data_IF_826348905828
#
_entry.id   IF_826348905828
#
_cell.length_a   1.000
_cell.length_b   1.000
_cell.length_c   1.000
_cell.angle_alpha   90.00
_cell.angle_beta   90.00
_cell.angle_gamma   90.00
#
_symmetry.space_group_name_H-M   'P 1'
#
loop_
_entity.id
_entity.type
_entity.pdbx_description
1 polymer ?
#
# COMPACT_ATOMS: atom_id res chain seq x y z
N UNK A 1 9.29 4.90 -18.48
CA UNK A 1 8.20 3.86 -17.77
C UNK A 1 8.64 3.16 -16.24
N UNK A 2 8.03 2.98 -15.40
CA UNK A 2 8.38 2.68 -14.37
C UNK A 2 7.75 1.32 -14.15
N UNK A 3 8.90 0.48 -14.05
CA UNK A 3 8.56 -1.19 -14.16
C UNK A 3 8.58 -1.73 -12.50
N UNK A 4 7.25 -1.81 -12.12
CA UNK A 4 7.20 -2.73 -10.20
C UNK A 4 8.53 -3.44 -10.52
N UNK A 5 8.85 -4.35 -11.32
CA UNK A 5 9.32 -5.84 -11.59
C UNK A 5 11.48 -5.19 -11.57
N UNK A 6 11.21 -4.48 -11.62
CA UNK A 6 12.80 -3.30 -11.71
C UNK A 6 13.03 -2.92 -10.50
N UNK A 7 12.50 -2.96 -9.46
CA UNK A 7 12.39 -2.51 -8.11
C UNK A 7 13.52 -3.27 -7.15
N UNK A 8 14.45 -2.53 -6.57
CA UNK A 8 15.51 -3.20 -5.98
C UNK A 8 15.23 -4.14 -4.64
N UNK A 9 15.17 -5.05 -4.65
CA UNK A 9 14.59 -5.37 -3.10
C UNK A 9 15.93 -5.04 -1.92
N UNK A 10 16.33 -3.94 -2.38
CA UNK A 10 16.92 -3.22 -0.86
C UNK A 10 16.33 -2.40 -0.12
N UNK A 11 16.70 -3.08 1.26
CA UNK A 11 15.57 -1.95 2.70
C UNK A 11 16.52 -1.16 3.45
N UNK A 12 16.22 0.18 3.30
CA UNK A 12 16.89 1.23 3.51
C UNK A 12 16.17 1.45 5.34
N UNK A 13 17.34 2.11 6.07
CA UNK A 13 16.25 2.18 7.19
C UNK A 13 15.83 3.29 7.19
N UNK A 14 14.96 2.97 8.57
CA UNK A 14 13.38 3.98 8.43
C UNK A 14 14.10 5.30 8.46
N UNK A 15 13.26 5.90 7.25
CA UNK A 15 12.77 7.59 7.21
C UNK A 15 10.93 8.12 7.56
N UNK A 16 10.95 7.17 8.67
CA UNK A 16 9.19 7.51 8.58
C UNK A 16 9.10 8.70 8.64
N UNK A 17 9.73 9.82 9.35
CA UNK A 17 9.08 10.99 9.23
C UNK A 17 8.84 11.97 7.73
N UNK A 18 10.13 11.59 6.62
CA UNK A 18 10.10 11.75 5.39
C UNK A 18 9.28 11.08 4.22
N UNK A 19 8.87 9.68 4.55
CA UNK A 19 8.01 8.90 3.83
C UNK A 19 6.45 9.51 4.23
N UNK A 20 6.22 9.87 5.81
CA UNK A 20 4.96 10.13 5.68
C UNK A 20 4.88 12.02 5.26
N UNK A 21 5.45 12.65 5.26
CA UNK A 21 5.39 14.20 4.58
C UNK A 21 5.39 13.94 2.97
N UNK A 22 6.22 12.75 2.42
CA UNK A 22 5.83 12.52 0.78
C UNK A 22 4.35 12.02 0.79
N UNK A 23 4.14 10.95 1.70
CA UNK A 23 2.74 10.94 1.55
C UNK A 23 1.46 11.67 1.39
N UNK A 24 1.72 12.96 2.52
CA UNK A 24 0.66 13.62 2.51
C UNK A 24 1.17 14.79 1.35
N UNK A 25 2.01 15.21 0.44
CA UNK A 25 2.31 15.83 -0.12
C UNK A 25 1.52 15.10 -1.60
N UNK A 26 1.63 13.69 -1.32
CA UNK A 26 0.61 12.97 -2.31
C UNK A 26 -0.35 12.93 -2.54
N UNK A 27 -0.75 12.49 -0.83
CA UNK A 27 -2.15 12.93 -0.63
C UNK A 27 -2.82 14.15 -1.41
N UNK A 28 -2.32 14.97 -0.89
CA UNK A 28 -2.76 16.59 -1.90
C UNK A 28 -3.03 16.39 -3.29
N UNK A 29 -1.35 15.93 -4.05
CA UNK A 29 -1.99 16.28 -5.30
C UNK A 29 -2.92 15.06 -6.14
N UNK A 30 -3.19 13.65 -5.78
CA UNK A 30 -4.28 12.28 -5.44
C UNK A 30 -4.78 13.29 -5.45
N UNK A 31 -5.94 14.08 -4.74
CA UNK A 31 -6.56 14.66 -4.21
C UNK A 31 -7.28 15.75 -5.34
N UNK A 32 -6.63 16.75 -5.13
CA UNK A 32 -6.53 17.69 -6.30
C UNK A 32 -6.64 17.34 -7.76
N UNK A 33 -5.98 15.90 -8.45
CA UNK A 33 -5.92 15.65 -9.28
C UNK A 33 -7.39 15.19 -9.43
N UNK A 34 -7.98 14.12 -8.54
CA UNK A 34 -9.05 13.42 -8.97
C UNK A 34 -10.10 14.52 -8.87
N UNK A 35 -10.37 16.01 -8.21
CA UNK A 35 -11.03 17.29 -8.07
C UNK A 35 -11.17 17.80 -9.00
N UNK A 36 -10.12 17.91 -10.09
CA UNK A 36 -10.07 18.34 -11.21
C UNK A 36 -10.93 17.61 -12.34
N UNK A 37 -11.30 16.45 -12.59
CA UNK A 37 -12.32 15.73 -12.84
C UNK A 37 -13.51 15.73 -12.73
N UNK A 38 -13.60 16.70 -11.57
CA UNK A 38 -15.08 16.69 -10.51
C UNK A 38 -15.60 15.35 -10.18
N UNK A 39 -14.62 14.23 -9.37
CA UNK A 39 -14.36 12.83 -9.25
C UNK A 39 -14.66 13.22 -7.87
N UNK A 40 -14.11 13.97 -6.83
CA UNK A 40 -13.90 14.18 -5.38
C UNK A 40 -14.91 13.69 -4.91
N UNK A 41 -16.11 13.38 -5.12
CA UNK A 41 -17.70 12.56 -4.42
C UNK A 41 -17.28 11.16 -4.03
N UNK A 42 -16.48 10.09 -4.97
CA UNK A 42 -16.13 8.85 -5.33
C UNK A 42 -14.90 8.87 -4.30
N UNK A 43 -14.20 9.89 -3.52
CA UNK A 43 -13.06 9.39 -2.78
C UNK A 43 -13.71 9.04 -1.31
N UNK A 44 -13.33 7.60 -0.75
CA UNK A 44 -14.19 7.17 0.04
C UNK A 44 -12.66 6.98 1.50
N UNK A 45 -11.22 6.75 0.66
CA UNK A 45 -9.94 6.70 1.56
C UNK A 45 -8.81 7.30 0.89
N UNK A 46 -7.99 7.90 1.10
CA UNK A 46 -6.58 7.79 1.06
C UNK A 46 -5.53 7.14 2.42
N UNK A 47 -4.93 6.46 2.19
CA UNK A 47 -4.06 5.20 3.33
C UNK A 47 -2.60 5.79 2.71
N UNK A 48 -2.21 5.80 3.99
CA UNK A 48 -0.44 5.33 3.77
C UNK A 48 -0.28 4.32 4.20
N UNK A 49 -0.13 3.37 3.24
CA UNK A 49 0.42 1.80 3.53
C UNK A 49 1.51 1.53 3.45
N UNK A 50 1.96 0.24 3.85
CA UNK A 50 3.21 -0.38 3.27
C UNK A 50 4.27 -0.44 4.41
N UNK A 51 5.55 -0.92 4.37
CA UNK A 51 6.23 -0.52 5.21
C UNK A 51 6.91 0.99 5.71
N UNK A 52 6.73 2.21 4.50
CA UNK A 52 7.45 2.93 4.79
C UNK A 52 5.81 3.79 5.41
N UNK A 53 4.74 3.78 6.11
CA UNK A 53 3.92 3.79 6.53
C UNK A 53 4.01 3.20 8.20
N UNK A 54 5.18 2.82 9.06
CA UNK A 54 5.42 2.06 9.78
C UNK A 54 6.57 2.12 10.29
N UNK A 55 6.23 3.79 11.54
CA UNK A 55 7.62 3.76 12.84
C UNK A 55 8.46 3.15 12.80
N UNK A 56 10.18 2.68 12.75
CA UNK A 56 11.02 2.65 12.51
C UNK A 56 11.16 1.51 12.33
N UNK A 57 10.91 1.54 10.93
CA UNK A 57 10.88 0.02 9.82
C UNK A 57 11.40 0.42 8.45
N UNK A 58 12.67 -0.71 8.78
CA UNK A 58 13.21 -0.43 6.97
C UNK A 58 12.29 -0.97 6.10
N UNK A 59 13.00 -0.13 5.23
CA UNK A 59 11.74 -0.59 3.75
C UNK A 59 12.38 0.05 2.72
N UNK A 60 11.81 -0.90 1.19
CA UNK A 60 12.10 -0.27 0.18
C UNK A 60 11.90 1.96 0.48
N UNK A 61 12.35 2.21 -0.73
CA UNK A 61 12.16 3.90 -0.57
C UNK A 61 10.84 3.86 -1.42
N UNK A 62 9.66 3.12 -1.33
CA UNK A 62 8.72 3.50 -1.78
C UNK A 62 7.80 3.47 -0.81
N UNK A 63 6.90 4.67 -1.18
CA UNK A 63 5.84 5.35 -0.53
C UNK A 63 4.72 4.61 -1.11
N UNK A 64 3.91 3.57 -0.44
CA UNK A 64 2.57 2.90 -0.90
C UNK A 64 1.17 3.81 -0.62
N UNK A 65 0.11 4.14 -1.78
CA UNK A 65 -0.97 4.48 -1.24
C UNK A 65 -2.05 4.01 -1.85
N UNK A 66 -2.93 4.03 -0.63
CA UNK A 66 -4.42 2.86 -0.77
C UNK A 66 -5.32 4.17 -1.24
N UNK A 67 -6.25 4.04 -2.44
CA UNK A 67 -6.86 5.30 -2.84
C UNK A 67 -8.28 4.11 -3.08
N UNK A 68 -8.99 4.21 -1.77
CA UNK A 68 -10.38 3.72 -2.24
C UNK A 68 -11.25 5.09 -2.20
N UNK A 69 -12.15 4.39 -3.16
CA UNK A 69 -12.84 4.50 -4.17
C UNK A 69 -14.69 4.14 -4.65
N UNK A 70 -15.49 4.33 -4.70
CA UNK A 70 -16.68 3.77 -5.28
C UNK A 70 -16.63 2.64 -5.80
N UNK A 71 -16.99 1.47 -6.30
CA UNK A 71 -16.59 0.35 -7.16
C UNK A 71 -16.88 0.65 -8.18
N UNK A 72 -17.82 1.60 -9.32
CA UNK A 72 -17.45 2.16 -10.25
C UNK A 72 -16.73 3.07 -10.95
N UNK A 73 -16.17 3.93 -9.73
CA UNK A 73 -15.15 4.92 -10.48
C UNK A 73 -13.52 4.23 -10.54
N UNK A 74 -13.09 3.17 -9.87
CA UNK A 74 -12.01 2.46 -10.08
C UNK A 74 -11.21 3.23 -11.60
N UNK A 75 -11.97 2.71 -12.69
CA UNK A 75 -11.04 3.20 -13.93
C UNK A 75 -11.24 4.18 -13.95
N UNK A 76 -12.13 5.16 -14.01
CA UNK A 76 -12.19 6.27 -14.60
C UNK A 76 -11.14 7.33 -13.72
N UNK A 77 -10.94 7.07 -12.02
CA UNK A 77 -10.03 7.76 -11.24
C UNK A 77 -8.80 7.52 -11.52
N UNK A 78 -8.45 6.25 -11.83
CA UNK A 78 -7.16 5.58 -12.17
C UNK A 78 -6.67 5.64 -13.38
N UNK A 79 -7.37 6.42 -14.56
CA UNK A 79 -6.88 7.21 -15.74
C UNK A 79 -6.72 8.72 -15.80
N UNK A 80 -8.17 9.26 -14.93
CA UNK A 80 -7.25 10.54 -14.35
C UNK A 80 -6.32 11.16 -13.67
N UNK A 81 -5.87 9.85 -12.60
CA UNK A 81 -4.43 10.25 -11.94
C UNK A 81 -3.53 9.84 -12.82
N UNK A 82 -3.29 8.86 -13.93
CA UNK A 82 -2.22 8.78 -14.83
C UNK A 82 -2.28 9.67 -15.91
N UNK A 83 -3.46 10.28 -16.36
CA UNK A 83 -3.30 11.72 -17.29
C UNK A 83 -2.83 12.94 -16.28
N UNK A 84 -3.04 12.77 -14.97
CA UNK A 84 -3.05 14.22 -14.70
C UNK A 84 -1.20 14.33 -14.20
N UNK A 85 -0.79 13.30 -12.94
CA UNK A 85 0.35 13.19 -12.12
C UNK A 85 1.11 12.03 -13.01
N UNK A 86 0.87 11.57 -13.93
CA UNK A 86 1.81 10.76 -15.20
C UNK A 86 2.03 9.20 -14.03
N UNK A 87 2.44 8.47 -14.68
CA UNK A 87 3.08 7.06 -14.36
C UNK A 87 2.98 5.99 -15.09
N UNK A 88 2.83 4.82 -14.74
CA UNK A 88 2.49 3.65 -15.49
C UNK A 88 1.48 2.92 -14.49
N UNK A 89 -0.10 2.98 -15.37
CA UNK A 89 -1.23 2.35 -14.65
C UNK A 89 -1.19 1.04 -15.15
N UNK A 90 -1.34 0.26 -14.66
CA UNK A 90 -1.92 -1.61 -14.99
C UNK A 90 -3.38 -1.62 -14.31
N UNK A 91 -3.98 -2.63 -15.09
CA UNK A 91 -5.24 -2.92 -15.23
C UNK A 91 -5.03 -4.66 -14.64
N UNK A 92 -5.19 -4.62 -13.26
CA UNK A 92 -4.81 -6.19 -12.67
C UNK A 92 -6.11 -7.06 -12.41
N UNK A 93 -7.01 -5.78 -12.12
CA UNK A 93 -8.86 -6.29 -11.62
C UNK A 93 -9.40 -5.15 -11.84
N UNK A 94 -10.58 -5.50 -12.29
CA UNK A 94 -11.86 -4.88 -12.43
C UNK A 94 -12.11 -3.82 -10.84
N UNK A 95 -11.29 -4.29 -10.08
CA UNK A 95 -11.46 -3.48 -8.96
C UNK A 95 -10.32 -3.01 -8.09
N UNK A 96 -9.10 -3.18 -8.52
CA UNK A 96 -7.74 -2.67 -8.84
C UNK A 96 -6.98 -2.10 -9.69
N UNK A 97 -6.59 -1.04 -9.74
CA UNK A 97 -5.64 -0.26 -10.42
C UNK A 97 -4.44 0.30 -10.25
N UNK A 98 -3.39 -0.50 -9.90
CA UNK A 98 -1.85 0.17 -9.39
C UNK A 98 -1.70 1.66 -10.59
N UNK A 99 -0.81 2.19 -10.03
CA UNK A 99 -0.03 3.21 -10.62
C UNK A 99 1.26 3.86 -10.32
N UNK A 100 2.55 3.22 -10.78
CA UNK A 100 3.55 3.67 -10.57
C UNK A 100 4.33 4.54 -11.06
N UNK A 101 4.94 5.05 -10.12
CA UNK A 101 5.59 7.20 -10.73
C UNK A 101 6.59 7.54 -9.81
N UNK A 102 7.81 8.15 -10.12
CA UNK A 102 8.36 8.72 -9.72
C UNK A 102 7.98 10.23 -9.71
N UNK A 103 7.98 10.69 -8.31
CA UNK A 103 8.04 12.31 -7.99
C UNK A 103 9.32 13.21 -7.36
N UNK A 104 9.67 14.00 -7.80
CA UNK A 104 10.84 14.78 -7.22
C UNK A 104 11.73 13.63 -6.28
N UNK A 105 12.30 12.70 -7.22
CA UNK A 105 13.17 11.24 -6.93
C UNK A 105 12.51 10.35 -5.95
N UNK A 106 11.53 10.74 -5.25
CA UNK A 106 10.60 9.69 -4.69
C UNK A 106 9.70 8.97 -5.28
N UNK A 107 10.13 7.17 -5.27
CA UNK A 107 9.13 6.66 -5.62
C UNK A 107 7.83 6.45 -5.12
N UNK A 108 6.62 6.39 -5.70
CA UNK A 108 5.20 5.73 -5.39
C UNK A 108 4.00 4.72 -6.00
N UNK A 109 3.74 3.90 -5.02
CA UNK A 109 2.92 3.17 -5.77
C UNK A 109 1.39 3.13 -5.15
N UNK A 110 0.57 3.64 -6.44
CA UNK A 110 -0.47 4.12 -6.44
C UNK A 110 -1.35 3.35 -6.34
N UNK A 111 -2.29 2.54 -5.62
CA UNK A 111 -3.45 1.30 -5.63
C UNK A 111 -4.29 2.48 -5.84
N UNK A 112 -5.64 2.45 -6.91
CA UNK A 112 -6.57 2.55 -6.58
C UNK A 112 -7.77 1.18 -6.65
N UNK A 113 -8.52 1.51 -5.34
CA UNK A 113 -9.19 0.06 -4.81
C UNK A 113 -10.35 0.65 -4.75
N UNK A 114 -11.50 -0.41 -5.20
CA UNK A 114 -12.90 -0.68 -5.15
C UNK A 114 -13.21 -0.19 -3.86
N UNK A 115 -14.05 0.40 -3.46
CA UNK A 115 -14.71 0.54 -1.46
C UNK A 115 -14.74 -1.33 -1.45
N UNK A 116 -15.73 -2.10 -2.04
CA UNK A 116 -15.95 -3.30 -1.87
C UNK A 116 -14.88 -4.60 -1.69
N UNK A 117 -13.48 -3.77 -2.51
CA UNK A 117 -12.21 -4.44 -2.33
C UNK A 117 -12.11 -5.13 -0.83
N UNK A 118 -11.62 -6.29 -0.30
CA UNK A 118 -11.15 -6.47 0.58
C UNK A 118 -9.20 -6.31 1.08
N UNK A 119 -8.41 -6.45 -0.32
CA UNK A 119 -6.90 -5.80 -0.38
C UNK A 119 -6.78 -4.50 0.68
N UNK A 120 -7.26 -3.59 0.41
CA UNK A 120 -7.16 -2.15 0.73
C UNK A 120 -7.18 -2.21 2.66
N UNK A 121 -8.02 -3.24 2.79
CA UNK A 121 -8.61 -3.61 4.20
C UNK A 121 -7.41 -4.15 4.63
N UNK A 122 -6.90 -5.26 4.08
CA UNK A 122 -5.45 -5.97 4.45
C UNK A 122 -4.24 -5.09 4.89
N UNK A 123 -3.91 -4.24 3.81
CA UNK A 123 -3.03 -3.00 3.88
C UNK A 123 -3.17 -2.33 5.20
N UNK A 124 -4.30 -1.88 5.49
CA UNK A 124 -4.29 -1.10 6.58
C UNK A 124 -4.27 -1.96 8.25
N UNK A 125 -5.19 -3.01 8.24
CA UNK A 125 -4.81 -3.98 9.33
C UNK A 125 -3.72 -3.85 9.65
N UNK A 126 -2.42 -4.77 8.73
CA UNK A 126 -0.93 -4.77 8.25
C UNK A 126 -0.19 -3.60 9.10
N UNK A 127 -0.56 -2.53 8.38
CA UNK A 127 0.48 -1.51 9.00
C UNK A 127 -0.06 -1.03 10.53
N UNK A 128 -1.56 -0.79 10.74
CA UNK A 128 -2.07 -0.42 12.76
C UNK A 128 -1.30 -1.56 13.46
N UNK A 129 -1.69 -3.08 13.03
CA UNK A 129 -1.19 -4.17 13.80
C UNK A 129 0.60 -3.87 14.14
N UNK A 130 1.32 -3.39 12.90
CA UNK A 130 2.85 -3.03 13.22
C UNK A 130 3.44 -2.08 14.17
N UNK A 131 2.27 -1.30 13.55
CA UNK A 131 2.45 0.22 14.30
C UNK A 131 2.09 0.06 16.10
N UNK A 132 1.02 -0.81 16.17
CA UNK A 132 0.98 -1.50 18.06
C UNK A 132 1.32 -2.13 18.79
N UNK A 133 2.54 -3.02 17.74
CA UNK A 133 3.40 -4.17 18.13
C UNK A 133 4.83 -4.09 17.84
N UNK A 134 5.52 -3.40 18.72
CA UNK A 134 6.91 -3.54 18.60
C UNK A 134 7.55 -4.98 18.38
N UNK A 135 7.31 -5.87 19.23
CA UNK A 135 7.89 -7.29 18.35
C UNK A 135 7.39 -8.12 17.48
N UNK A 136 6.31 -7.72 16.83
CA UNK A 136 5.51 -8.39 15.48
C UNK A 136 6.28 -7.33 14.52
N UNK A 137 6.44 -6.28 14.70
CA UNK A 137 7.57 -5.23 13.48
C UNK A 137 8.96 -6.04 13.52
N UNK A 138 9.56 -6.20 15.12
CA UNK A 138 10.30 -6.76 14.52
C UNK A 138 10.97 -8.06 14.00
N UNK A 139 10.08 -8.41 13.84
CA UNK A 139 9.88 -9.87 13.42
C UNK A 139 9.57 -9.94 11.85
N UNK A 140 8.81 -9.14 11.72
CA UNK A 140 8.37 -8.51 10.28
C UNK A 140 9.80 -8.07 9.43
N UNK A 141 10.78 -7.10 10.42
CA UNK A 141 12.03 -6.98 9.36
C UNK A 141 12.69 -7.81 9.30
N UNK A 142 13.07 -8.78 10.23
CA UNK A 142 14.00 -10.07 10.36
C UNK A 142 13.31 -10.68 8.72
N UNK A 143 11.75 -10.77 8.45
CA UNK A 143 11.61 -11.64 7.71
C UNK A 143 11.90 -11.33 6.37
N UNK A 144 11.99 -9.79 5.98
CA UNK A 144 12.17 -9.29 4.81
C UNK A 144 13.34 -9.20 4.71
N UNK A 145 14.45 -9.29 5.74
CA UNK A 145 15.95 -9.38 5.61
C UNK A 145 16.21 -10.74 4.83
N UNK A 146 15.78 -11.70 5.50
CA UNK A 146 15.61 -13.18 5.31
C UNK A 146 15.05 -13.17 3.65
N UNK A 147 14.02 -12.44 3.58
CA UNK A 147 13.42 -12.72 2.29
C UNK A 147 14.42 -12.18 0.92
N UNK A 148 15.13 -10.79 1.54
CA UNK A 148 15.61 -10.18 0.63
C UNK A 148 16.95 -10.92 0.09
N UNK A 149 17.33 -11.57 1.03
CA UNK A 149 18.70 -12.34 0.75
C UNK A 149 18.24 -13.38 -0.12
N UNK A 150 17.29 -14.23 -0.05
CA UNK A 150 17.08 -15.28 -0.86
C UNK A 150 16.33 -15.28 -1.80
N UNK A 151 15.76 -13.86 -2.41
CA UNK A 151 15.36 -14.11 -3.32
C UNK A 151 15.57 -12.29 -4.66
N UNK A 152 16.05 -12.87 -5.53
CA UNK A 152 16.13 -11.12 -6.14
C UNK A 152 14.58 -11.18 -7.05
N UNK A 153 13.31 -12.30 -6.71
CA UNK A 153 12.34 -11.81 -7.85
C UNK A 153 11.58 -11.44 -6.90
N UNK A 154 11.05 -10.00 -7.05
CA UNK A 154 9.97 -9.18 -6.56
C UNK A 154 8.63 -9.99 -6.15
N UNK A 155 8.06 -11.16 -6.87
CA UNK A 155 6.77 -12.12 -6.95
C UNK A 155 7.06 -13.02 -5.51
N UNK A 156 8.63 -13.38 -6.04
CA UNK A 156 9.03 -14.54 -4.76
C UNK A 156 9.12 -14.08 -3.33
N UNK A 157 9.02 -12.70 -3.42
CA UNK A 157 9.90 -12.17 -2.27
C UNK A 157 8.62 -11.69 -1.86
N UNK A 158 7.60 -11.37 -2.44
CA UNK A 158 6.01 -10.76 -1.85
C UNK A 158 5.24 -11.97 -1.34
N UNK A 159 5.50 -13.12 -1.50
CA UNK A 159 4.67 -14.08 -1.38
C UNK A 159 5.15 -14.84 -0.28
N UNK A 160 6.16 -14.84 0.20
CA UNK A 160 7.65 -15.26 1.29
C UNK A 160 6.81 -13.65 2.59
N UNK A 161 5.98 -13.12 2.40
CA UNK A 161 5.42 -12.75 3.52
C UNK A 161 4.01 -12.78 3.67
N UNK A 162 2.98 -13.74 2.93
CA UNK A 162 1.76 -13.93 2.68
C UNK A 162 1.46 -14.86 4.03
N UNK A 163 2.36 -15.37 4.55
CA UNK A 163 1.56 -16.08 6.40
C UNK A 163 1.62 -15.22 7.52
N UNK A 164 3.13 -14.38 7.14
CA UNK A 164 2.99 -13.38 8.18
C UNK A 164 1.88 -12.62 8.40
N UNK A 165 1.60 -11.80 7.00
CA UNK A 165 0.26 -10.73 6.66
C UNK A 165 -1.05 -11.53 6.97
N UNK A 166 -1.37 -13.00 6.71
CA UNK A 166 -2.75 -13.65 7.14
C UNK A 166 -2.32 -13.88 8.88
N UNK A 167 -1.18 -13.45 9.44
CA UNK A 167 -1.08 -14.05 11.13
C UNK A 167 -1.66 -12.29 11.84
N UNK A 168 -1.30 -11.11 10.61
CA UNK A 168 -1.32 -9.80 11.15
C UNK A 168 -2.73 -9.71 11.37
N UNK A 169 -3.48 -10.28 9.81
CA UNK A 169 -5.09 -9.72 9.94
C UNK A 169 -5.98 -10.80 11.24
N UNK A 170 -5.01 -12.08 11.52
CA UNK A 170 -6.09 -12.74 12.99
C UNK A 170 -5.40 -11.50 13.97
N UNK A 171 -4.45 -11.18 13.97
CA UNK A 171 -4.13 -10.15 15.72
C UNK A 171 -4.72 -9.42 15.61
N UNK A 172 -4.88 -8.65 14.18
CA UNK A 172 -5.76 -6.98 14.13
C UNK A 172 -7.23 -7.83 14.43
N UNK A 173 -8.30 -8.45 13.96
CA UNK A 173 -9.09 -8.62 14.27
C UNK A 173 -9.50 -9.22 16.05
N UNK A 174 -8.40 -9.93 16.31
CA UNK A 174 -8.51 -10.09 17.72
C UNK A 174 -8.06 -9.18 19.08
N UNK A 175 -7.34 -8.26 18.33
CA UNK A 175 -6.98 -7.03 18.92
C UNK A 175 -7.93 -6.00 19.63
N UNK A 176 -8.50 -5.98 21.23
CA UNK A 176 -9.09 -5.44 21.35
C UNK A 176 -9.03 -3.39 21.43
N UNK A 177 -7.96 -3.52 21.57
CA UNK A 177 -6.94 -1.70 21.10
C UNK A 177 -7.35 -1.13 19.53
N UNK A 178 -7.19 -1.87 18.92
CA UNK A 178 -7.68 -1.49 17.43
C UNK A 178 -9.22 -1.85 16.96
N UNK A 179 -9.34 -0.42 16.41
CA UNK A 179 -10.71 -0.39 16.26
C UNK A 179 -10.85 0.13 14.52
N UNK A 180 -11.36 -1.20 13.79
CA UNK A 180 -12.01 -0.52 12.57
C UNK A 180 -12.77 -0.26 12.35
N UNK A 181 -13.16 0.51 11.38
CA UNK A 181 -14.59 0.77 10.54
C UNK A 181 -15.11 -0.12 9.38
N UNK A 182 -14.55 -1.74 9.62
CA UNK A 182 -15.04 -2.79 8.95
C UNK A 182 -14.15 -3.63 9.02
N UNK A 183 -15.05 -4.77 8.59
CA UNK A 183 -14.74 -6.14 8.72
C UNK A 183 -12.85 -6.73 8.62
N UNK A 184 -12.53 -6.86 9.59
CA UNK A 184 -11.53 -7.84 8.98
C UNK A 184 -11.00 -8.98 8.04
N UNK A 185 -10.43 -9.03 7.05
CA UNK A 185 -11.25 -9.97 5.96
C UNK A 185 -9.84 -11.15 6.35
N UNK A 186 -10.00 -12.03 7.10
CA UNK A 186 -9.37 -13.30 8.01
C UNK A 186 -9.17 -14.37 6.39
N UNK A 187 -10.62 -14.42 5.81
CA UNK A 187 -10.75 -15.29 5.00
C UNK A 187 -10.63 -14.83 3.61
N UNK A 188 -9.94 -14.08 3.30
CA UNK A 188 -9.39 -13.37 1.93
C UNK A 188 -8.47 -13.75 1.40
N UNK A 189 -8.00 -14.27 0.34
CA UNK A 189 -7.27 -14.89 -0.56
C UNK A 189 -6.58 -13.50 -0.25
N UNK A 190 -4.60 -13.62 0.28
CA UNK A 190 -3.43 -12.46 0.69
C UNK A 190 -2.80 -13.02 -0.50
N UNK A 191 -3.90 -12.96 -2.04
CA UNK A 191 -2.83 -12.58 -3.08
C UNK A 191 -2.33 -11.48 -3.35
N UNK A 192 -1.24 -10.95 -2.92
CA UNK A 192 -0.39 -9.81 -3.04
C UNK A 192 0.18 -9.84 -4.40
N UNK A 193 -0.14 -9.16 -5.20
CA UNK A 193 0.73 -8.93 -6.79
C UNK A 193 1.96 -8.66 -6.60
#
# INVERSE_FOLDING_TARGET
>A
MVNPSDDPIELTPSRYETWRTRFEDERERVIDAINTGDLGDYIERVEHVGSTAVPELPAKDIVDTDIVVADEAVTVISEVLEAGLGGTRLENTAGWHPIFRIHDGQRFNDHVFAASSHRWKVSVVTREVLCSRPELRQEYERLKRELAHEYDDLTAYSRGKTAFIDRMLRVGRDAEDLAFDFTVPIDAPTEQA
#
